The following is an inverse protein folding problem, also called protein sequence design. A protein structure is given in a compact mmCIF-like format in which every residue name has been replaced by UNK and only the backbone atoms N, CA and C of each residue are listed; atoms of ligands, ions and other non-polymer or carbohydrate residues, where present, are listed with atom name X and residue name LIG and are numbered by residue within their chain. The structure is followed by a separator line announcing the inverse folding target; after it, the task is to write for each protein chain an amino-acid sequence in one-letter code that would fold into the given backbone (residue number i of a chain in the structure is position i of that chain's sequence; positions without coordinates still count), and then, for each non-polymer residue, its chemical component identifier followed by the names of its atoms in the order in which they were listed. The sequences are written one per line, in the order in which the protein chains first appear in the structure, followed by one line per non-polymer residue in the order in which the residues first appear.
data_IF_595330189367
#
_entry.id   IF_595330189367
#
_cell.length_a   1.000
_cell.length_b   1.000
_cell.length_c   1.000
_cell.angle_alpha   90.00
_cell.angle_beta   90.00
_cell.angle_gamma   90.00
#
_symmetry.space_group_name_H-M   'P 1'
#
loop_
_entity.id
_entity.type
_entity.pdbx_description
1 polymer ?
#
# COMPACT_ATOMS: atom_id res chain seq x y z
N UNK A 1 0.78 -14.61 -25.53
CA UNK A 1 1.29 -14.83 -23.87
C UNK A 1 2.60 -14.63 -24.28
N UNK A 2 2.33 -12.67 -23.59
CA UNK A 2 3.71 -12.43 -23.58
C UNK A 2 4.57 -13.02 -22.39
N UNK A 3 5.75 -13.72 -22.56
CA UNK A 3 6.62 -13.77 -20.98
C UNK A 3 7.01 -12.57 -20.76
N UNK A 4 6.61 -12.12 -19.27
CA UNK A 4 7.05 -10.90 -18.79
C UNK A 4 8.89 -11.47 -18.50
N UNK A 5 9.75 -10.24 -18.71
CA UNK A 5 11.23 -10.19 -18.76
C UNK A 5 11.56 -10.46 -17.19
N UNK A 6 10.68 -9.80 -16.11
CA UNK A 6 10.94 -9.70 -14.95
C UNK A 6 10.54 -11.31 -14.27
N UNK A 7 9.63 -12.12 -15.21
CA UNK A 7 9.59 -13.57 -14.50
C UNK A 7 10.96 -14.71 -14.35
N UNK A 8 11.92 -14.37 -15.15
CA UNK A 8 13.10 -14.78 -15.53
C UNK A 8 14.50 -14.19 -14.02
N UNK A 9 14.11 -13.29 -13.20
CA UNK A 9 14.44 -12.65 -12.66
C UNK A 9 14.42 -13.09 -11.36
N UNK A 10 14.72 -14.22 -10.60
CA UNK A 10 14.78 -14.46 -9.27
C UNK A 10 14.75 -13.35 -8.51
N UNK A 11 13.66 -12.54 -7.96
CA UNK A 11 14.06 -11.36 -6.82
C UNK A 11 14.16 -12.02 -5.91
N UNK A 12 15.42 -11.51 -4.80
CA UNK A 12 15.40 -11.58 -3.54
C UNK A 12 14.80 -10.80 -2.86
N UNK A 13 14.01 -11.55 -2.17
CA UNK A 13 12.57 -11.73 -1.34
C UNK A 13 13.14 -10.18 -0.05
N UNK A 14 14.27 -10.92 0.90
CA UNK A 14 14.88 -9.88 1.62
C UNK A 14 15.25 -8.27 1.57
N UNK A 15 16.08 -8.64 0.54
CA UNK A 15 16.07 -7.37 -0.94
C UNK A 15 15.04 -6.79 -1.31
N UNK A 16 14.02 -6.81 -1.91
CA UNK A 16 12.82 -6.52 -2.33
C UNK A 16 12.01 -5.31 -0.87
N UNK A 17 11.94 -6.70 0.10
CA UNK A 17 11.45 -6.11 1.72
C UNK A 17 12.26 -4.73 1.98
N UNK A 18 13.54 -4.68 2.08
CA UNK A 18 14.37 -4.03 2.55
C UNK A 18 14.32 -3.09 1.61
N UNK A 19 14.08 -2.59 0.34
CA UNK A 19 14.00 -1.97 -0.79
C UNK A 19 12.78 -1.19 -0.30
N UNK A 20 11.74 -1.70 -0.67
CA UNK A 20 10.39 -1.32 0.07
C UNK A 20 10.41 -0.47 1.09
N UNK A 21 10.44 -0.60 2.31
CA UNK A 21 10.76 -0.06 3.67
C UNK A 21 11.43 1.22 3.83
N UNK A 22 12.73 0.88 2.62
CA UNK A 22 13.10 2.34 2.26
C UNK A 22 12.57 3.16 1.39
N UNK A 23 11.68 2.53 0.15
CA UNK A 23 11.25 3.43 -0.59
C UNK A 23 9.97 4.32 0.67
N UNK A 24 9.31 3.33 1.43
CA UNK A 24 8.08 3.95 2.12
C UNK A 24 8.99 5.07 2.94
N UNK A 25 10.13 4.81 3.26
CA UNK A 25 10.26 5.62 4.69
C UNK A 25 11.02 7.30 3.74
N UNK A 26 11.86 6.97 2.46
CA UNK A 26 12.00 8.46 1.64
C UNK A 26 10.68 8.92 1.06
N UNK A 27 9.66 8.20 0.70
CA UNK A 27 8.48 8.80 0.13
C UNK A 27 7.54 9.92 1.43
N UNK A 28 7.49 9.05 2.58
CA UNK A 28 6.80 9.84 3.92
C UNK A 28 8.10 11.26 3.87
N UNK A 29 9.14 11.47 4.02
CA UNK A 29 10.08 12.39 4.75
C UNK A 29 9.86 13.32 3.31
N UNK A 30 9.84 13.30 2.41
CA UNK A 30 9.76 13.71 0.99
C UNK A 30 8.26 14.39 0.57
N UNK A 31 7.31 13.89 1.28
CA UNK A 31 6.08 14.19 1.91
C UNK A 31 5.72 14.10 0.44
N UNK A 32 5.64 12.80 -0.43
CA UNK A 32 5.45 12.21 -2.09
C UNK A 32 4.13 11.58 -1.60
N UNK A 33 3.51 11.10 -0.59
CA UNK A 33 2.35 10.11 -0.13
C UNK A 33 1.06 10.92 -0.21
N UNK A 34 0.03 10.99 -1.24
CA UNK A 34 -1.23 11.29 -0.64
C UNK A 34 -1.83 10.55 0.22
N UNK A 35 -1.51 9.24 -0.28
CA UNK A 35 -2.66 8.06 0.62
C UNK A 35 -1.88 7.30 0.78
N UNK A 36 -2.20 6.97 2.25
CA UNK A 36 -0.62 6.12 3.25
C UNK A 36 -1.91 4.71 3.34
N UNK A 37 -1.47 3.38 2.73
CA UNK A 37 -2.28 2.33 3.91
C UNK A 37 -1.52 1.39 4.56
N UNK A 38 -2.46 0.45 5.73
CA UNK A 38 -1.57 -1.28 5.88
C UNK A 38 -3.51 -1.90 6.19
N UNK A 39 -2.94 -2.74 5.79
CA UNK A 39 -3.45 -4.00 6.52
C UNK A 39 -3.32 -4.55 8.22
N UNK A 40 -4.41 -5.13 8.54
CA UNK A 40 -4.71 -5.56 9.85
C UNK A 40 -5.13 -6.60 10.19
N UNK A 41 -4.51 -8.00 11.05
CA UNK A 41 -5.62 -8.68 11.15
C UNK A 41 -6.37 -8.35 12.18
N UNK A 42 -7.81 -8.57 12.39
CA UNK A 42 -8.71 -8.63 13.19
C UNK A 42 -9.61 -10.24 13.15
N UNK A 43 -10.61 -10.08 14.66
CA UNK A 43 -11.01 -11.56 14.21
C UNK A 43 -12.27 -11.08 13.64
N UNK A 44 -12.89 -10.02 13.17
CA UNK A 44 -13.74 -9.83 11.71
C UNK A 44 -13.17 -10.37 10.61
N UNK A 45 -11.64 -10.64 10.06
CA UNK A 45 -10.94 -10.28 8.96
C UNK A 45 -9.61 -9.40 8.96
N UNK A 46 -9.30 -9.52 7.99
CA UNK A 46 -8.30 -8.70 7.67
C UNK A 46 -9.05 -7.00 6.73
N UNK A 47 -8.71 -5.98 7.80
CA UNK A 47 -9.22 -4.67 7.35
C UNK A 47 -7.66 -3.37 6.60
N UNK A 48 -8.09 -3.11 5.69
CA UNK A 48 -7.65 -2.27 4.70
C UNK A 48 -8.20 -0.79 5.41
N UNK A 49 -6.98 -0.08 6.12
CA UNK A 49 -6.81 1.05 6.24
C UNK A 49 -6.24 2.39 5.47
N UNK A 50 -7.00 2.77 4.67
CA UNK A 50 -6.09 4.04 4.31
C UNK A 50 -6.50 5.22 4.87
N UNK A 51 -5.02 6.03 4.82
CA UNK A 51 -5.39 7.58 5.41
C UNK A 51 -4.45 8.57 4.72
N UNK A 52 -4.83 9.95 4.48
CA UNK A 52 -4.00 10.96 4.17
C UNK A 52 -3.72 12.06 4.63
N UNK A 53 -2.89 12.70 4.89
CA UNK A 53 -2.14 13.85 5.68
C UNK A 53 -3.46 14.77 6.50
N UNK A 54 -4.82 14.63 6.31
CA UNK A 54 -5.97 15.24 6.96
C UNK A 54 -6.53 14.31 7.93
N UNK A 55 -6.19 12.63 7.95
CA UNK A 55 -6.41 11.58 8.71
C UNK A 55 -7.13 10.66 8.14
N UNK A 56 -7.63 9.68 8.82
CA UNK A 56 -8.36 8.14 7.87
C UNK A 56 -9.60 8.34 6.74
N UNK A 57 -9.52 8.14 6.12
CA UNK A 57 -10.22 8.15 4.65
C UNK A 57 -11.56 7.07 3.96
N UNK A 58 -11.05 5.93 4.55
CA UNK A 58 -11.18 4.50 4.43
C UNK A 58 -10.65 3.39 5.09
N UNK A 59 -11.92 2.68 5.68
CA UNK A 59 -11.86 1.15 6.00
C UNK A 59 -12.65 0.37 5.34
N UNK A 60 -11.42 -1.06 4.63
CA UNK A 60 -11.98 -1.88 4.06
C UNK A 60 -12.15 -3.25 4.59
N UNK A 61 -12.97 -4.13 5.10
CA UNK A 61 -13.41 -5.31 5.52
C UNK A 61 -12.55 -6.44 3.75
N UNK A 62 -12.06 -7.44 4.22
CA UNK A 62 -11.28 -8.35 3.57
C UNK A 62 -12.73 -9.00 2.41
N UNK A 63 -13.91 -8.97 2.62
CA UNK A 63 -15.12 -9.31 1.36
C UNK A 63 -15.01 -7.92 0.50
N UNK A 64 -14.30 -6.87 0.18
CA UNK A 64 -14.59 -5.53 -0.37
C UNK A 64 -13.57 -6.00 -1.31
N UNK A 65 -12.54 -6.54 -1.28
CA UNK A 65 -11.57 -6.51 -2.40
C UNK A 65 -10.59 -5.70 -3.00
N UNK A 66 -9.64 -6.00 -1.59
CA UNK A 66 -8.64 -4.57 -1.31
C UNK A 66 -8.16 -3.74 -2.71
N UNK A 67 -7.74 -4.72 -3.84
CA UNK A 67 -7.21 -4.39 -4.98
C UNK A 67 -7.95 -3.14 -5.74
N UNK A 68 -9.25 -3.61 -5.35
CA UNK A 68 -10.82 -2.94 -5.88
C UNK A 68 -10.68 -1.41 -5.04
N UNK A 69 -10.66 -1.61 -3.89
CA UNK A 69 -10.79 0.04 -3.01
C UNK A 69 -9.39 0.34 -2.93
N UNK A 70 -7.85 -0.30 -3.28
CA UNK A 70 -6.90 0.80 -3.60
C UNK A 70 -6.91 1.28 -5.07
N UNK A 71 -7.81 0.75 -6.10
CA UNK A 71 -7.59 1.49 -7.52
C UNK A 71 -8.79 2.54 -7.55
N UNK A 72 -10.19 2.21 -6.56
CA UNK A 72 -10.89 3.56 -6.64
C UNK A 72 -10.05 4.71 -5.88
N UNK A 73 -9.60 4.42 -4.63
CA UNK A 73 -9.12 5.38 -3.74
C UNK A 73 -7.56 6.21 -4.94
N UNK A 74 -7.02 5.28 -5.47
CA UNK A 74 -6.31 6.01 -6.70
C UNK A 74 -6.55 6.81 -7.34
N UNK A 75 -7.87 6.27 -7.93
CA UNK A 75 -8.74 6.96 -8.90
C UNK A 75 -9.31 8.02 -8.38
N UNK A 76 -9.61 8.28 -7.11
CA UNK A 76 -10.56 9.03 -6.66
C UNK A 76 -9.64 10.62 -5.71
N UNK A 77 -8.35 9.97 -5.32
CA UNK A 77 -7.71 11.14 -4.24
C UNK A 77 -6.55 11.17 -5.13
N UNK A 78 -5.47 10.18 -5.28
CA UNK A 78 -4.29 10.44 -6.31
C UNK A 78 -3.76 9.20 -5.80
N UNK A 79 -3.18 8.75 -7.20
CA UNK A 79 -2.49 7.34 -7.67
C UNK A 79 -0.96 7.48 -6.58
N UNK A 80 -0.72 8.55 -6.01
CA UNK A 80 0.53 9.03 -4.62
C UNK A 80 0.10 7.37 -4.11
N UNK A 81 -0.60 6.70 -3.85
CA UNK A 81 -0.42 5.82 -2.94
C UNK A 81 0.35 4.34 -2.37
N UNK A 82 0.99 4.35 -1.02
CA UNK A 82 1.39 2.89 -1.05
C UNK A 82 1.19 2.36 0.34
N UNK A 83 1.33 1.46 0.23
CA UNK A 83 1.57 0.54 1.98
C UNK A 83 2.54 1.24 2.85
N UNK A 84 1.99 2.10 3.96
CA UNK A 84 3.19 2.75 4.50
C UNK A 84 3.02 2.70 5.95
N UNK A 85 2.85 1.38 6.78
CA UNK A 85 1.91 1.17 8.19
C UNK A 85 3.00 2.52 9.45
N UNK A 86 3.89 2.87 9.02
CA UNK A 86 4.23 3.92 9.88
C UNK A 86 3.14 5.53 10.03
N UNK A 87 2.34 5.77 9.34
CA UNK A 87 1.58 6.74 9.02
C UNK A 87 0.17 6.26 9.53
N UNK A 88 0.32 5.28 9.94
CA UNK A 88 -1.18 4.63 10.78
C UNK A 88 -0.60 4.26 11.99
N UNK A 89 0.50 4.25 12.68
CA UNK A 89 1.10 4.01 13.76
C UNK A 89 0.65 4.56 14.99
#
# INVERSE_FOLDING_TARGET
MTTNLFDELDADDDALAWLHQRLEHAADTEGLLDVAYRTIDTPVGTLLLAATTAGLVRVAYDIEDHEAVLAELADRISPRLLRAPARLD
#
